data_IF_970086060000
#
_entry.id   IF_970086060000
#
_cell.length_a   1.000
_cell.length_b   1.000
_cell.length_c   1.000
_cell.angle_alpha   90.00
_cell.angle_beta   90.00
_cell.angle_gamma   90.00
#
_symmetry.space_group_name_H-M   'P 1'
#
loop_
_entity.id
_entity.type
_entity.pdbx_description
1 polymer ?
#
# COMPACT_ATOMS: atom_id res chain seq x y z
N UNK A 1 -6.27 1.21 -22.04
CA UNK A 1 -5.21 0.13 -21.14
C UNK A 1 -5.02 0.10 -19.75
N UNK A 2 -5.26 -0.42 -18.65
CA UNK A 2 -4.76 0.29 -17.72
C UNK A 2 -3.56 0.16 -17.28
N UNK A 3 -3.29 0.83 -16.18
CA UNK A 3 -1.66 1.26 -15.81
C UNK A 3 -1.27 0.08 -15.03
N UNK A 4 -0.15 -0.51 -15.07
CA UNK A 4 0.67 -1.58 -13.92
C UNK A 4 0.84 -1.25 -12.50
N UNK A 5 0.24 -1.85 -11.98
CA UNK A 5 0.35 -1.52 -10.58
C UNK A 5 1.87 -1.47 -10.10
N UNK A 6 1.87 -0.31 -9.26
CA UNK A 6 3.39 -0.31 -8.83
C UNK A 6 3.69 -0.92 -7.87
N UNK A 7 4.78 -1.48 -7.45
CA UNK A 7 5.18 -2.03 -5.76
C UNK A 7 6.82 -1.93 -6.11
N UNK A 8 6.86 -1.02 -5.10
CA UNK A 8 7.84 -1.15 -4.09
C UNK A 8 8.47 -2.02 -3.49
N UNK A 9 10.08 -2.84 -3.54
CA UNK A 9 10.55 -3.85 -3.31
C UNK A 9 11.64 -3.05 -2.25
N UNK A 10 11.86 -3.86 -0.82
CA UNK A 10 12.77 -3.28 0.19
C UNK A 10 13.27 -4.40 0.41
N UNK A 11 14.94 -4.47 0.40
CA UNK A 11 15.45 -5.76 0.71
C UNK A 11 17.11 -5.39 0.95
N UNK A 12 17.64 -5.48 1.87
CA UNK A 12 19.11 -5.28 2.01
C UNK A 12 20.04 -5.91 1.19
N UNK A 13 19.80 -7.67 0.69
CA UNK A 13 20.22 -8.47 -0.16
C UNK A 13 19.93 -8.29 -1.64
N UNK A 14 20.80 -7.58 -2.06
CA UNK A 14 20.76 -7.24 -4.05
C UNK A 14 19.92 -8.77 -4.89
N UNK A 15 20.83 -9.76 -4.31
CA UNK A 15 19.97 -10.98 -4.58
C UNK A 15 18.49 -11.10 -4.61
N UNK A 16 18.00 -11.32 -3.62
CA UNK A 16 16.46 -11.25 -3.26
C UNK A 16 15.78 -10.00 -4.15
N UNK A 17 16.36 -8.73 -4.21
CA UNK A 17 16.05 -7.70 -5.34
C UNK A 17 15.89 -8.18 -6.54
N UNK A 18 16.66 -9.18 -7.07
CA UNK A 18 16.80 -9.36 -8.38
C UNK A 18 16.02 -10.59 -8.62
N UNK A 19 15.58 -11.21 -7.56
CA UNK A 19 15.20 -12.47 -7.58
C UNK A 19 13.06 -12.35 -7.42
N UNK A 20 12.67 -10.99 -6.73
CA UNK A 20 11.45 -10.36 -6.69
C UNK A 20 10.97 -9.64 -7.92
N UNK A 21 12.26 -8.93 -8.50
CA UNK A 21 11.96 -7.51 -9.57
C UNK A 21 11.30 -8.57 -10.93
N UNK A 22 12.69 -9.65 -11.14
CA UNK A 22 12.41 -10.49 -12.25
C UNK A 22 10.74 -11.21 -12.16
N UNK A 23 10.73 -11.96 -11.26
CA UNK A 23 9.11 -12.40 -10.65
C UNK A 23 8.01 -11.60 -10.57
N UNK A 24 8.33 -10.44 -10.15
CA UNK A 24 7.09 -9.27 -10.52
C UNK A 24 6.84 -8.77 -11.63
N UNK A 25 8.15 -8.30 -12.21
CA UNK A 25 8.16 -7.51 -13.66
C UNK A 25 7.09 -8.92 -14.75
N UNK A 26 7.76 -10.15 -14.42
CA UNK A 26 7.39 -11.19 -15.32
C UNK A 26 5.84 -11.27 -15.54
N UNK A 27 4.99 -11.50 -13.80
CA UNK A 27 3.62 -11.10 -13.62
C UNK A 27 3.04 -9.96 -13.75
N UNK A 28 3.72 -8.66 -14.61
CA UNK A 28 3.19 -7.42 -15.40
C UNK A 28 2.82 -6.78 -14.35
N UNK A 29 3.22 -6.60 -13.68
CA UNK A 29 3.83 -5.16 -12.49
C UNK A 29 5.28 -4.22 -12.68
N UNK A 30 4.83 -3.10 -12.20
CA UNK A 30 5.69 -2.18 -12.23
C UNK A 30 6.48 -1.95 -11.18
N UNK A 31 7.87 -2.56 -11.38
CA UNK A 31 8.62 -3.35 -9.86
C UNK A 31 9.97 -1.79 -9.66
N UNK A 32 10.29 -1.16 -8.51
CA UNK A 32 11.22 -0.35 -8.05
C UNK A 32 11.68 -1.08 -7.09
N UNK A 33 12.58 -1.43 -7.29
CA UNK A 33 13.70 -1.79 -6.33
C UNK A 33 14.85 -1.31 -5.16
N UNK A 34 14.66 -1.41 -4.26
CA UNK A 34 15.39 -0.77 -3.39
C UNK A 34 15.88 -0.85 -2.02
N UNK A 35 17.36 -1.19 -1.94
CA UNK A 35 18.23 -1.70 -1.25
C UNK A 35 18.65 -0.88 0.44
N UNK A 36 17.97 0.37 0.08
CA UNK A 36 18.18 1.35 1.36
C UNK A 36 16.36 1.73 2.36
N UNK A 37 16.33 1.41 3.23
CA UNK A 37 14.78 1.91 3.66
C UNK A 37 14.79 3.26 4.11
N UNK A 38 15.85 4.20 4.00
CA UNK A 38 15.43 5.58 4.16
C UNK A 38 15.87 6.22 2.93
N UNK A 39 16.04 5.48 1.90
CA UNK A 39 15.61 5.66 0.60
C UNK A 39 14.15 5.15 0.23
N UNK A 40 13.85 4.37 0.62
CA UNK A 40 12.61 3.68 0.30
C UNK A 40 11.05 4.63 0.87
N UNK A 41 11.87 5.09 2.10
CA UNK A 41 10.55 5.76 2.90
C UNK A 41 10.75 7.45 1.91
N UNK A 42 11.96 7.83 1.33
CA UNK A 42 11.57 9.33 0.39
C UNK A 42 11.36 9.08 -0.73
N UNK A 43 11.39 7.82 -1.05
CA UNK A 43 10.33 7.47 -2.65
C UNK A 43 8.93 7.24 -2.59
N UNK A 44 8.87 6.72 -1.25
CA UNK A 44 7.23 6.84 -0.78
C UNK A 44 6.82 8.48 -0.62
N UNK A 45 7.42 9.09 -0.55
CA UNK A 45 6.98 10.82 -0.22
C UNK A 45 6.67 11.68 -1.65
N UNK A 46 7.33 11.11 -2.68
CA UNK A 46 7.19 11.67 -3.92
C UNK A 46 6.85 10.80 -5.02
N UNK A 47 6.69 9.35 -4.52
CA UNK A 47 6.11 8.50 -5.24
C UNK A 47 5.03 7.83 -5.02
N UNK A 48 3.68 8.01 -6.38
CA UNK A 48 2.78 6.85 -6.26
C UNK A 48 3.26 5.28 -5.77
N UNK A 49 2.96 4.42 -5.40
CA UNK A 49 3.37 3.41 -4.66
C UNK A 49 1.71 2.69 -4.56
N UNK A 50 1.62 1.63 -5.43
CA UNK A 50 0.27 0.81 -4.70
C UNK A 50 0.55 -0.39 -3.73
N UNK A 51 1.89 -1.09 -3.72
CA UNK A 51 1.52 -2.34 -2.98
C UNK A 51 3.52 -1.85 -2.39
N UNK A 52 3.55 -1.95 -0.96
CA UNK A 52 4.75 -2.33 -0.62
C UNK A 52 5.50 -3.66 -0.11
N UNK A 53 6.91 -3.83 -0.19
CA UNK A 53 7.37 -5.05 0.04
C UNK A 53 8.22 -5.46 1.26
N UNK A 54 8.40 -5.59 2.04
CA UNK A 54 9.77 -5.12 2.54
C UNK A 54 10.17 -6.51 3.29
N UNK A 55 11.39 -6.69 3.37
CA UNK A 55 11.90 -7.32 4.98
C UNK A 55 12.27 -7.20 5.73
N UNK A 56 12.29 -7.79 6.89
CA UNK A 56 12.19 -7.31 7.93
C UNK A 56 13.12 -6.95 8.88
N UNK A 57 14.44 -8.01 8.49
CA UNK A 57 15.84 -7.35 9.06
C UNK A 57 16.28 -6.78 8.15
N UNK A 58 16.75 -5.44 8.40
CA UNK A 58 17.73 -4.68 7.55
C UNK A 58 18.17 -3.82 8.21
N UNK A 59 19.74 -3.06 7.71
CA UNK A 59 20.50 -2.41 8.89
C UNK A 59 19.69 -0.85 8.96
N UNK A 60 20.20 -0.13 9.89
CA UNK A 60 19.18 0.85 9.80
C UNK A 60 18.02 1.30 10.60
N UNK A 61 16.98 0.20 10.21
CA UNK A 61 15.48 0.45 10.13
C UNK A 61 15.22 -1.21 9.77
N UNK A 62 14.39 -1.74 10.82
CA UNK A 62 13.61 -2.61 10.28
C UNK A 62 12.40 -2.58 9.23
N UNK A 63 11.97 -3.47 8.93
CA UNK A 63 10.91 -3.80 7.79
C UNK A 63 9.07 -3.18 8.65
N UNK A 64 9.02 -3.62 10.35
CA UNK A 64 8.54 -3.11 11.23
C UNK A 64 7.87 -1.25 11.50
N UNK A 65 9.50 -0.96 11.30
CA UNK A 65 9.51 0.26 11.41
C UNK A 65 8.89 1.06 10.34
N UNK A 66 9.63 0.29 8.99
CA UNK A 66 8.93 0.86 7.75
C UNK A 66 7.33 0.76 7.22
N UNK A 67 6.91 -0.19 7.65
CA UNK A 67 5.56 -0.87 8.22
C UNK A 67 4.47 0.64 9.15
N UNK A 68 5.67 0.88 10.27
CA UNK A 68 4.85 2.00 11.23
C UNK A 68 4.58 3.40 10.21
N UNK A 69 6.04 3.27 9.47
CA UNK A 69 6.06 4.88 9.29
C UNK A 69 4.87 5.26 7.50
N UNK A 70 4.88 4.29 7.33
CA UNK A 70 4.06 4.01 5.61
C UNK A 70 2.34 4.00 6.38
N UNK A 71 2.13 3.22 7.34
CA UNK A 71 0.54 3.50 8.23
C UNK A 71 0.75 4.81 8.73
N UNK A 72 1.20 5.38 8.81
CA UNK A 72 1.16 6.95 9.93
C UNK A 72 1.01 7.96 8.41
N UNK A 73 1.48 7.57 7.47
CA UNK A 73 1.64 8.30 6.48
C UNK A 73 0.33 8.45 4.89
N UNK A 74 0.65 6.93 4.78
CA UNK A 74 -0.12 6.03 3.48
C UNK A 74 -1.06 4.99 3.94
N UNK A 75 -2.02 5.03 5.14
CA UNK A 75 -2.56 3.94 5.67
C UNK A 75 -3.17 3.50 4.94
N UNK A 76 -3.63 3.35 3.54
CA UNK A 76 -3.99 2.55 2.30
C UNK A 76 -3.17 1.79 1.70
N UNK A 77 -1.68 2.33 2.01
CA UNK A 77 -0.86 0.85 0.80
C UNK A 77 -0.93 0.11 1.54
N UNK A 78 -1.02 -1.45 1.20
CA UNK A 78 -1.11 -2.64 1.93
C UNK A 78 0.62 -3.00 1.94
N UNK A 79 0.85 -3.12 2.82
CA UNK A 79 2.62 -3.78 2.79
C UNK A 79 2.51 -5.79 3.15
N UNK A 80 3.30 -5.68 2.74
CA UNK A 80 3.93 -7.27 2.97
C UNK A 80 5.26 -7.14 3.45
N UNK A 81 5.11 -8.28 4.41
CA UNK A 81 6.15 -8.59 5.69
C UNK A 81 7.19 -9.68 5.04
N UNK A 82 8.58 -9.83 4.36
CA UNK A 82 9.04 -11.31 4.19
C UNK A 82 10.26 -11.13 5.27
N UNK A 83 10.77 -12.34 5.75
CA UNK A 83 11.69 -12.63 6.64
C UNK A 83 11.67 -14.30 6.53
N UNK A 84 13.19 -14.06 6.93
CA UNK A 84 14.06 -15.49 6.91
C UNK A 84 13.75 -16.15 8.00
N UNK A 85 13.34 -15.33 8.90
CA UNK A 85 13.08 -16.09 11.17
C UNK A 85 11.60 -15.74 11.41
N UNK A 86 11.11 -16.18 10.62
CA UNK A 86 9.52 -16.51 10.67
C UNK A 86 9.27 -16.87 12.26
N UNK A 87 8.46 -16.58 13.11
CA UNK A 87 8.15 -17.24 14.38
C UNK A 87 6.43 -16.60 14.34
N UNK A 88 5.39 -17.31 15.17
CA UNK A 88 4.13 -16.87 15.23
C UNK A 88 4.14 -15.33 16.08
N UNK A 89 5.04 -15.65 16.68
CA UNK A 89 4.73 -14.53 17.67
C UNK A 89 5.01 -12.73 16.61
N UNK A 90 6.24 -13.36 16.00
CA UNK A 90 6.77 -12.10 14.96
C UNK A 90 5.61 -11.55 13.92
N UNK A 91 4.73 -12.72 13.50
CA UNK A 91 4.03 -12.44 12.06
C UNK A 91 2.97 -12.17 13.20
N UNK A 92 2.21 -12.53 14.02
CA UNK A 92 1.13 -11.56 14.94
C UNK A 92 1.01 -10.06 15.22
N UNK A 93 2.84 -9.93 15.64
CA UNK A 93 2.95 -8.61 15.52
C UNK A 93 3.02 -7.85 14.38
N UNK A 94 3.55 -8.11 13.60
CA UNK A 94 3.69 -7.18 12.14
C UNK A 94 1.95 -7.10 11.71
N UNK A 95 1.21 -8.06 11.71
CA UNK A 95 -0.20 -8.13 11.45
C UNK A 95 -0.65 -6.68 12.47
N UNK A 96 -0.85 -7.28 13.95
CA UNK A 96 -1.09 -6.48 14.64
C UNK A 96 -0.88 -4.45 14.79
N UNK A 97 0.28 -4.28 13.88
CA UNK A 97 0.65 -2.94 13.23
C UNK A 97 0.44 -2.75 11.86
N UNK A 98 -0.60 -3.61 11.00
CA UNK A 98 -1.54 -3.39 9.94
C UNK A 98 -0.30 -4.14 8.88
N UNK A 99 -0.01 -4.96 8.82
CA UNK A 99 0.66 -5.96 7.43
C UNK A 99 -0.49 -6.31 6.83
N UNK A 100 -0.33 -6.01 5.74
CA UNK A 100 -1.52 -7.14 4.70
C UNK A 100 -0.91 -8.13 4.87
N UNK A 101 0.37 -8.83 4.57
CA UNK A 101 0.62 -10.37 4.97
C UNK A 101 2.06 -10.43 5.41
N UNK A 102 2.49 -11.54 5.61
CA UNK A 102 4.09 -11.94 6.34
C UNK A 102 3.99 -13.02 5.82
N UNK A 103 5.38 -13.35 5.12
CA UNK A 103 5.69 -14.39 4.36
C UNK A 103 7.26 -14.62 4.53
N UNK A 104 7.45 -15.56 4.83
CA UNK A 104 8.75 -16.38 5.25
C UNK A 104 9.66 -16.87 3.88
N UNK A 105 10.66 -16.78 4.28
CA UNK A 105 11.64 -16.90 3.31
C UNK A 105 12.32 -18.51 3.32
N UNK A 106 12.50 -19.43 2.89
CA UNK A 106 12.33 -18.93 1.29
C UNK A 106 10.64 -19.16 1.18
N UNK A 107 10.32 -18.52 0.44
CA UNK A 107 8.79 -18.73 -0.07
C UNK A 107 8.76 -19.52 -1.78
N UNK A 108 7.38 -20.24 -1.57
CA UNK A 108 7.13 -20.65 -3.10
C UNK A 108 6.88 -19.26 -4.08
N UNK A 109 6.96 -19.03 -5.24
CA UNK A 109 6.59 -17.87 -5.84
C UNK A 109 5.18 -17.93 -6.43
N UNK A 110 4.60 -18.66 -6.02
CA UNK A 110 2.84 -18.95 -6.38
C UNK A 110 2.03 -18.30 -5.02
N UNK A 111 2.97 -18.54 -4.20
CA UNK A 111 2.26 -18.11 -2.63
C UNK A 111 2.56 -16.37 -2.83
N UNK A 112 3.87 -16.09 -2.90
CA UNK A 112 4.27 -14.85 -2.84
C UNK A 112 3.35 -14.20 -4.11
N UNK A 113 2.89 -14.15 -5.47
CA UNK A 113 2.53 -14.24 -6.71
C UNK A 113 0.53 -13.87 -5.94
N UNK A 114 0.06 -15.17 -4.98
CA UNK A 114 -1.00 -14.89 -4.86
C UNK A 114 -1.26 -13.79 -4.00
N UNK A 115 -0.34 -13.63 -2.78
CA UNK A 115 -0.41 -12.38 -2.12
C UNK A 115 -0.41 -11.46 -2.14
N UNK A 116 0.88 -11.05 -2.89
CA UNK A 116 0.94 -9.86 -3.93
C UNK A 116 -0.54 -9.63 -5.08
N UNK A 117 -1.06 -10.35 -5.37
CA UNK A 117 -2.27 -10.14 -6.68
C UNK A 117 -3.29 -9.41 -5.75
N UNK A 118 -3.62 -10.33 -4.12
CA UNK A 118 -4.54 -9.74 -3.41
C UNK A 118 -4.42 -8.12 -2.93
N UNK A 119 -3.33 -7.97 -2.51
CA UNK A 119 -2.77 -6.53 -2.22
C UNK A 119 -2.99 -5.85 -2.98
N UNK A 120 -2.78 -6.21 -4.28
CA UNK A 120 -3.01 -5.05 -5.55
C UNK A 120 -4.13 -5.16 -6.35
N UNK A 121 -5.58 -5.88 -5.74
CA UNK A 121 -6.94 -6.01 -5.48
C UNK A 121 -7.29 -4.84 -4.64
N UNK A 122 -6.85 -5.12 -3.08
CA UNK A 122 -7.22 -4.15 -2.04
C UNK A 122 -6.65 -2.66 -2.01
N UNK A 123 -5.21 -2.24 -2.95
CA UNK A 123 -5.28 -1.18 -3.24
C UNK A 123 -6.02 -0.27 -4.20
N UNK A 124 -6.67 -1.20 -5.48
CA UNK A 124 -7.53 -0.86 -6.51
C UNK A 124 -8.46 -0.24 -5.88
N UNK A 125 -9.13 -1.39 -4.91
CA UNK A 125 -10.46 -0.63 -4.17
C UNK A 125 -10.05 0.03 -3.45
N UNK A 126 -9.29 0.91 -2.98
CA UNK A 126 -8.88 1.90 -1.71
C UNK A 126 -8.67 2.95 -3.01
N UNK A 127 -8.20 3.05 -3.73
CA UNK A 127 -8.05 4.03 -5.31
C UNK A 127 -9.24 4.32 -5.62
N UNK A 128 -10.22 3.05 -5.88
CA UNK A 128 -11.53 3.49 -5.98
C UNK A 128 -12.82 4.28 -5.29
N UNK A 129 -12.40 3.96 -4.34
CA UNK A 129 -13.07 4.71 -3.12
C UNK A 129 -12.79 6.17 -2.91
N UNK A 130 -11.75 6.30 -2.98
CA UNK A 130 -11.10 7.71 -2.84
C UNK A 130 -11.50 8.47 -4.11
N UNK A 131 -11.07 7.83 -5.16
CA UNK A 131 -12.22 9.08 -6.70
C UNK A 131 -13.75 9.14 -6.18
N UNK A 132 -14.31 8.37 -5.74
CA UNK A 132 -16.09 8.13 -5.63
C UNK A 132 -16.16 9.47 -4.41
N UNK A 133 -15.32 9.11 -3.54
CA UNK A 133 -15.50 10.42 -2.07
C UNK A 133 -15.08 11.78 -2.79
N UNK A 134 -13.81 11.70 -4.01
CA UNK A 134 -13.84 13.12 -4.22
C UNK A 134 -14.76 13.82 -5.36
N UNK A 135 -15.21 12.92 -5.96
CA UNK A 135 -16.24 13.10 -6.86
C UNK A 135 -17.35 13.45 -6.25
N UNK A 136 -18.30 13.34 -4.79
CA UNK A 136 -18.91 13.59 -3.87
C UNK A 136 -18.16 14.50 -3.36
N UNK A 137 -17.65 15.13 -3.20
CA UNK A 137 -16.94 16.25 -2.29
C UNK A 137 -17.17 17.14 -3.45
N UNK A 138 -16.84 17.34 -4.48
CA UNK A 138 -17.05 18.06 -6.01
C UNK A 138 -18.12 18.49 -6.16
N UNK A 139 -19.29 17.83 -6.13
CA UNK A 139 -20.90 17.70 -6.00
C UNK A 139 -21.51 18.94 -5.55
N UNK A 140 -20.54 18.31 -3.84
CA UNK A 140 -21.51 19.20 -2.53
C UNK A 140 -21.07 20.65 -2.94
N UNK A 141 -19.69 21.08 -2.67
CA UNK A 141 -18.96 22.04 -3.42
C UNK A 141 -19.84 22.63 -4.33
N UNK A 142 -20.12 22.40 -5.66
CA UNK A 142 -21.25 22.52 -6.66
C UNK A 142 -22.54 23.02 -5.91
N UNK A 143 -22.94 22.53 -5.19
CA UNK A 143 -24.01 22.38 -4.79
C UNK A 143 -24.38 23.59 -3.72
N UNK A 144 -23.37 23.49 -3.76
CA UNK A 144 -22.78 24.80 -2.32
C UNK A 144 -23.65 25.70 -2.59
N UNK A 145 -22.55 26.09 -3.76
CA UNK A 145 -22.11 27.40 -4.43
C UNK A 145 -23.59 27.95 -5.26
N UNK A 146 -24.55 26.49 -5.83
CA UNK A 146 -25.37 27.12 -6.68
C UNK A 146 -26.53 27.36 -5.67
N UNK A 147 -26.98 26.60 -4.87
CA UNK A 147 -28.05 26.30 -3.59
C UNK A 147 -27.78 27.40 -2.30
N UNK A 148 -28.29 28.76 -2.43
CA UNK A 148 -28.01 29.38 -0.93
C UNK A 148 -29.38 29.31 -0.76
N UNK A 149 -30.26 29.00 -0.97
CA UNK A 149 -31.06 28.58 0.00
C UNK A 149 -31.35 27.82 1.21
N UNK A 150 -32.23 28.00 2.29
CA UNK A 150 -32.16 27.10 3.26
C UNK A 150 -32.03 25.97 3.12
N UNK A 151 -33.77 25.25 2.35
CA UNK A 151 -33.46 23.93 2.40
C UNK A 151 -33.08 23.58 1.63
N UNK A 152 -32.32 23.94 0.66
CA UNK A 152 -30.69 23.41 -0.44
C UNK A 152 -30.17 22.68 0.97
N UNK A 153 -29.73 23.70 2.01
CA UNK A 153 -28.51 23.29 2.80
C UNK A 153 -28.69 22.74 3.91
N UNK A 154 -30.23 22.63 4.14
CA UNK A 154 -30.97 21.05 5.30
C UNK A 154 -31.13 19.89 4.39
N UNK A 155 -31.09 20.09 3.17
CA UNK A 155 -30.76 18.92 2.14
C UNK A 155 -29.29 18.12 2.44
N UNK A 156 -28.85 18.77 1.94
CA UNK A 156 -27.00 18.73 2.30
C UNK A 156 -26.52 18.37 3.47
N UNK A 157 -27.29 18.46 4.19
CA UNK A 157 -27.00 18.69 5.66
C UNK A 157 -27.74 17.50 6.27
N UNK A 158 -28.49 16.98 5.84
CA UNK A 158 -28.98 15.14 6.05
C UNK A 158 -28.18 14.45 5.03
N UNK A 159 -27.47 14.79 3.79
CA UNK A 159 -26.83 13.49 3.08
C UNK A 159 -25.52 13.75 3.49
N UNK A 160 -25.26 14.76 4.33
CA UNK A 160 -23.54 14.35 4.57
C UNK A 160 -23.34 13.64 6.12
N UNK A 161 -24.59 13.58 6.77
CA UNK A 161 -24.99 12.39 8.21
C UNK A 161 -24.98 10.92 7.52
N UNK A 162 -25.38 10.82 6.53
CA UNK A 162 -25.42 8.98 6.15
C UNK A 162 -24.27 8.94 5.37
#
# INVERSE_FOLDING_TARGET
MSEKSRILILDDEKNYLLVLEALLSDAGYDVTPINDPEMAVSYLEEAEVDVVITDMKMPKMSGLDVLQQIKRSSPSIPVLIMTAFGSIESAVEVMKYGAFDYITKPFANDELLLSVHNAVELSRAHQQYRILQESLEERYSTHQIIGKSPAMRETLSIVDRV
#
